data_IF_654277700745
#
_entry.id   IF_654277700745
#
_cell.length_a   1.000
_cell.length_b   1.000
_cell.length_c   1.000
_cell.angle_alpha   90.00
_cell.angle_beta   90.00
_cell.angle_gamma   90.00
#
_symmetry.space_group_name_H-M   'P 1'
#
loop_
_entity.id
_entity.type
_entity.pdbx_description
1 polymer ?
#
# COMPACT_ATOMS: atom_id res chain seq x y z
N UNK A 1 -25.58 12.70 4.63
CA UNK A 1 -23.52 12.42 4.84
C UNK A 1 -23.43 11.71 5.42
N UNK A 2 -24.05 10.27 5.60
CA UNK A 2 -23.78 9.05 6.91
C UNK A 2 -22.21 9.26 6.98
N UNK A 3 -21.46 10.12 8.06
CA UNK A 3 -20.63 9.40 8.57
C UNK A 3 -20.34 7.80 9.01
N UNK A 4 -19.36 7.43 8.61
CA UNK A 4 -19.31 6.03 9.49
C UNK A 4 -19.17 6.03 11.20
N UNK A 5 -19.88 5.50 11.61
CA UNK A 5 -19.20 4.82 13.43
C UNK A 5 -18.29 4.28 13.39
N UNK A 6 -17.09 4.99 14.01
CA UNK A 6 -15.97 4.37 14.41
C UNK A 6 -16.56 2.88 15.16
N UNK A 7 -17.60 2.88 15.95
CA UNK A 7 -18.57 2.21 16.92
C UNK A 7 -19.18 1.04 16.20
N UNK A 8 -19.04 1.17 15.20
CA UNK A 8 -19.86 -0.20 14.77
C UNK A 8 -19.61 -1.44 14.89
N UNK A 9 -20.44 -2.35 15.23
CA UNK A 9 -20.17 -3.42 15.62
C UNK A 9 -19.56 -4.78 14.96
N UNK A 10 -20.08 -4.20 13.83
CA UNK A 10 -19.62 -5.62 13.00
C UNK A 10 -18.36 -5.34 12.39
N UNK A 11 -17.13 -4.36 12.84
CA UNK A 11 -16.02 -4.07 11.95
C UNK A 11 -14.95 -5.43 12.72
N UNK A 12 -15.16 -5.73 13.87
CA UNK A 12 -13.85 -6.68 14.31
C UNK A 12 -14.58 -7.86 13.91
N UNK A 13 -15.72 -8.39 13.45
CA UNK A 13 -15.75 -9.75 13.08
C UNK A 13 -15.42 -9.93 11.13
N UNK A 14 -15.70 -8.51 10.79
CA UNK A 14 -15.03 -8.27 9.07
C UNK A 14 -13.61 -8.48 9.39
N UNK A 15 -12.47 -8.01 10.55
CA UNK A 15 -11.56 -7.95 10.62
C UNK A 15 -10.89 -9.23 10.61
N UNK A 16 -11.57 -10.10 11.68
CA UNK A 16 -11.67 -11.59 11.54
C UNK A 16 -11.56 -12.63 10.40
N UNK A 17 -12.68 -12.08 10.30
CA UNK A 17 -13.28 -12.48 8.52
C UNK A 17 -12.03 -12.45 7.69
N UNK A 18 -11.33 -11.54 7.34
CA UNK A 18 -10.30 -11.26 6.20
C UNK A 18 -9.25 -11.51 6.67
N UNK A 19 -9.15 -11.72 7.75
CA UNK A 19 -7.66 -12.33 8.45
C UNK A 19 -7.98 -14.15 8.31
N UNK A 20 -9.38 -14.39 8.32
CA UNK A 20 -9.39 -16.59 7.53
C UNK A 20 -9.05 -16.33 6.65
N UNK A 21 -9.88 -15.13 5.41
CA UNK A 21 -9.71 -15.52 4.13
C UNK A 21 -8.53 -15.59 3.73
N UNK A 22 -7.48 -14.15 4.04
CA UNK A 22 -6.16 -14.37 3.62
C UNK A 22 -5.46 -14.95 3.77
N UNK A 23 -5.42 -15.67 5.05
CA UNK A 23 -4.58 -16.92 5.57
C UNK A 23 -4.99 -18.21 4.80
N UNK A 24 -6.08 -18.39 4.12
CA UNK A 24 -6.01 -19.45 3.36
C UNK A 24 -5.78 -18.90 1.75
N UNK A 25 -5.60 -17.70 1.20
CA UNK A 25 -5.30 -17.04 -0.10
C UNK A 25 -3.48 -17.00 0.16
N UNK A 26 -2.78 -17.02 0.95
CA UNK A 26 -1.22 -16.91 1.37
C UNK A 26 -0.97 -17.69 2.20
N UNK A 27 -0.84 -18.88 2.15
CA UNK A 27 -0.29 -20.16 2.62
C UNK A 27 1.26 -19.84 3.10
N UNK A 28 1.93 -19.10 2.16
CA UNK A 28 3.22 -19.59 3.21
C UNK A 28 3.62 -18.07 3.60
N UNK A 29 2.58 -17.24 4.19
CA UNK A 29 2.66 -15.97 5.14
C UNK A 29 2.24 -16.36 6.45
N UNK A 30 3.39 -16.44 7.70
CA UNK A 30 2.67 -16.94 8.87
C UNK A 30 1.48 -15.80 8.84
N UNK A 31 0.20 -16.46 9.78
CA UNK A 31 -0.75 -15.75 10.35
C UNK A 31 -0.85 -15.15 11.20
N UNK A 32 0.62 -14.48 11.78
CA UNK A 32 0.83 -13.53 12.68
C UNK A 32 1.23 -12.66 11.97
N UNK A 33 1.31 -12.45 10.92
CA UNK A 33 2.06 -11.57 9.94
C UNK A 33 0.80 -11.02 9.20
N UNK A 34 -0.19 -11.96 8.61
CA UNK A 34 -1.46 -11.25 8.10
C UNK A 34 -2.34 -10.46 9.17
N UNK A 35 -2.66 -10.97 10.53
CA UNK A 35 -2.58 -10.51 11.46
C UNK A 35 -2.50 -9.40 11.44
N UNK A 36 -1.42 -8.32 11.11
CA UNK A 36 -0.45 -7.47 12.01
C UNK A 36 -1.10 -7.02 10.75
N UNK A 37 -1.13 -7.37 9.32
CA UNK A 37 -1.34 -6.14 8.62
C UNK A 37 -2.73 -5.66 8.62
N UNK A 38 -3.67 -7.01 8.53
CA UNK A 38 -4.68 -6.35 8.70
C UNK A 38 -5.52 -5.41 9.62
N UNK A 39 -5.13 -6.09 11.34
CA UNK A 39 -4.86 -4.95 11.72
C UNK A 39 -4.52 -3.25 11.63
N UNK A 40 -3.56 -3.34 11.10
CA UNK A 40 -2.78 -2.12 10.83
C UNK A 40 -3.49 -1.58 9.05
N UNK A 41 -4.25 -1.94 8.56
CA UNK A 41 -5.37 -1.95 7.51
C UNK A 41 -6.40 -0.71 7.52
N UNK A 42 -7.18 -2.07 8.98
CA UNK A 42 -7.90 -1.39 9.52
C UNK A 42 -8.46 -0.37 10.30
N UNK A 43 -7.08 0.36 11.07
CA UNK A 43 -6.70 1.08 11.56
C UNK A 43 -6.54 2.15 10.96
N UNK A 44 -5.99 1.97 9.50
CA UNK A 44 -6.03 3.33 8.83
C UNK A 44 -7.42 3.65 8.29
N UNK A 45 -7.93 2.49 8.07
CA UNK A 45 -9.45 2.83 7.51
C UNK A 45 -10.63 3.33 8.32
N UNK A 46 -10.41 3.24 9.37
CA UNK A 46 -11.63 3.44 10.41
C UNK A 46 -11.69 4.95 10.63
N UNK A 47 -10.84 5.63 10.21
CA UNK A 47 -10.74 7.10 9.94
C UNK A 47 -11.79 7.67 8.82
N UNK A 48 -11.76 6.96 7.65
CA UNK A 48 -11.90 7.20 6.65
C UNK A 48 -12.99 6.73 5.55
N UNK A 49 -13.83 5.20 6.24
CA UNK A 49 -14.40 5.24 5.40
C UNK A 49 -15.93 5.29 5.66
N UNK A 50 -16.78 5.25 5.09
CA UNK A 50 -17.95 6.17 4.72
C UNK A 50 -19.77 4.59 4.33
N UNK A 51 -19.21 3.39 4.82
CA UNK A 51 -20.09 2.28 5.17
C UNK A 51 -19.15 1.37 5.65
N UNK A 52 -19.82 0.10 5.66
CA UNK A 52 -19.06 -1.28 6.15
C UNK A 52 -19.03 -2.09 5.29
N UNK A 53 -19.53 -2.12 4.34
CA UNK A 53 -19.12 -2.34 2.93
C UNK A 53 -17.67 -2.00 2.35
N UNK A 54 -18.20 -0.57 1.76
CA UNK A 54 -16.73 -0.14 1.54
C UNK A 54 -15.72 -0.59 2.63
N UNK A 55 -15.45 -0.43 3.60
CA UNK A 55 -14.31 -0.82 4.45
C UNK A 55 -14.47 -2.11 4.25
N UNK A 56 -15.05 -3.11 4.39
CA UNK A 56 -14.56 -4.29 3.83
C UNK A 56 -13.92 -4.68 2.72
N UNK A 57 -14.40 -4.01 1.45
CA UNK A 57 -14.15 -4.02 0.10
C UNK A 57 -12.17 -3.37 0.46
N UNK A 58 -12.23 -2.37 1.26
CA UNK A 58 -10.78 -1.74 1.33
C UNK A 58 -10.33 -2.03 1.68
N UNK A 59 -10.41 -2.84 2.95
CA UNK A 59 -9.87 -3.60 4.02
C UNK A 59 -8.81 -4.96 3.43
N UNK A 60 -9.96 -5.65 2.63
CA UNK A 60 -9.73 -6.73 2.17
C UNK A 60 -8.38 -6.78 0.66
N UNK A 61 -8.70 -5.92 -0.34
CA UNK A 61 -7.92 -4.96 -1.18
C UNK A 61 -6.58 -4.47 -0.66
N UNK A 62 -6.46 -3.36 0.52
CA UNK A 62 -5.22 -3.04 0.97
C UNK A 62 -4.68 -4.05 2.06
N UNK A 63 -4.41 -4.88 2.56
CA UNK A 63 -3.92 -5.72 2.91
C UNK A 63 -3.77 -7.07 2.03
N UNK A 64 -4.04 -7.52 1.13
CA UNK A 64 -3.74 -8.77 0.15
C UNK A 64 -2.87 -7.96 -0.84
N UNK A 65 -2.83 -6.22 -1.32
CA UNK A 65 -1.81 -5.59 -1.94
C UNK A 65 -0.33 -5.81 -0.71
N UNK A 66 -0.56 -5.71 0.08
CA UNK A 66 0.56 -5.47 0.74
C UNK A 66 1.52 -6.80 1.46
N UNK A 67 0.44 -7.78 1.29
CA UNK A 67 0.63 -8.84 1.62
C UNK A 67 1.75 -9.59 0.44
N UNK A 68 0.81 -9.22 -1.00
CA UNK A 68 1.75 -9.94 -2.46
C UNK A 68 2.75 -8.96 -2.42
N UNK A 69 3.41 -7.50 -1.99
CA UNK A 69 4.61 -6.93 -2.09
C UNK A 69 5.28 -7.34 -1.41
N UNK A 70 5.16 -8.05 0.26
CA UNK A 70 5.75 -8.83 0.95
C UNK A 70 6.52 -10.00 0.29
N UNK A 71 5.66 -10.98 -0.40
CA UNK A 71 5.89 -12.18 -1.39
C UNK A 71 6.57 -11.82 -2.04
N UNK A 72 6.97 -10.19 -2.92
CA UNK A 72 7.61 -10.40 -4.24
C UNK A 72 6.97 -9.93 -5.58
N UNK A 73 5.54 -10.51 -5.52
CA UNK A 73 4.65 -10.53 -6.03
C UNK A 73 3.93 -9.81 -6.95
N UNK A 74 3.69 -8.46 -6.05
CA UNK A 74 3.91 -7.40 -6.22
C UNK A 74 5.58 -6.17 -5.84
N UNK A 75 5.49 -6.41 -7.54
CA UNK A 75 6.38 -4.92 -7.47
C UNK A 75 6.23 -4.12 -7.26
N UNK A 76 6.72 -3.15 -6.29
CA UNK A 76 6.20 -1.78 -6.50
C UNK A 76 6.73 -1.08 -8.10
N UNK A 77 5.31 -0.23 -8.54
CA UNK A 77 5.69 0.35 -9.34
C UNK A 77 6.23 1.92 -9.17
N UNK A 78 7.57 1.52 -9.07
CA UNK A 78 8.72 3.06 -8.95
C UNK A 78 7.70 3.81 -9.79
N UNK A 79 6.75 4.75 -9.74
CA UNK A 79 6.48 6.08 -10.44
C UNK A 79 7.71 6.49 -10.89
N UNK A 80 7.54 6.48 -12.13
CA UNK A 80 8.36 6.65 -13.41
C UNK A 80 8.87 8.01 -13.06
N UNK A 81 10.37 7.79 -12.55
CA UNK A 81 10.72 9.37 -12.82
C UNK A 81 11.21 9.27 -14.35
N UNK A 82 10.13 10.61 -14.37
CA UNK A 82 10.44 11.18 -15.38
C UNK A 82 11.95 11.66 -15.88
N UNK A 83 12.67 11.65 -16.94
CA UNK A 83 13.74 11.53 -17.43
C UNK A 83 13.41 13.33 -17.04
N UNK A 84 14.38 13.64 -15.97
CA UNK A 84 14.58 15.61 -15.95
C UNK A 84 15.58 15.57 -16.70
N UNK A 85 15.43 15.54 -18.02
CA UNK A 85 16.07 16.37 -18.85
C UNK A 85 15.87 17.93 -18.88
N UNK A 86 17.60 18.17 -18.12
CA UNK A 86 18.37 18.80 -18.81
C UNK A 86 20.24 18.37 -17.85
N UNK A 87 20.69 17.56 -18.81
CA UNK A 87 22.22 17.68 -19.28
C UNK A 87 21.60 17.98 -21.16
N UNK A 88 21.69 19.10 -21.66
CA UNK A 88 22.32 19.93 -22.69
C UNK A 88 22.81 21.51 -22.32
N UNK A 89 23.88 21.82 -22.91
CA UNK A 89 25.05 21.36 -23.68
C UNK A 89 26.13 22.40 -22.86
N UNK A 90 27.45 21.36 -23.10
CA UNK A 90 28.65 21.91 -23.68
C UNK A 90 28.31 23.41 -24.55
N UNK A 91 29.21 24.17 -23.77
CA UNK A 91 29.40 25.60 -25.11
C UNK A 91 31.31 25.76 -24.60
N UNK A 92 32.25 25.20 -25.08
CA UNK A 92 33.21 25.15 -26.17
C UNK A 92 33.98 26.25 -25.23
N UNK A 93 35.32 25.29 -25.02
CA UNK A 93 36.62 26.29 -25.41
C UNK A 93 37.37 27.98 -25.25
N UNK A 94 38.11 27.97 -24.19
CA UNK A 94 39.82 28.75 -25.08
C UNK A 94 40.47 28.61 -23.84
N UNK A 95 42.02 27.98 -24.18
CA UNK A 95 42.58 27.05 -24.39
C UNK A 95 43.95 27.44 -22.95
N UNK A 96 44.53 26.34 -22.60
CA UNK A 96 45.95 26.41 -21.94
C UNK A 96 47.15 26.41 -22.78
N UNK A 97 47.88 27.91 -22.86
CA UNK A 97 49.13 27.36 -23.22
C UNK A 97 49.89 28.91 -22.17
N UNK A 98 50.97 28.86 -21.82
CA UNK A 98 52.60 29.02 -21.53
C UNK A 98 52.69 30.64 -21.22
N UNK A 99 53.66 30.46 -19.97
CA UNK A 99 54.23 31.39 -19.86
C UNK A 99 54.76 31.27 -18.59
#
# INVERSE_FOLDING_TARGET
MLMANPLDPALPDLVAATIRELAVAHVDVPVSVIDAVVRQAAWELVATHRSTAEFARLLARRADARLLAMTGTLTPVRGRTLPSERAVADDSATAPHLG
#
